data_IF_169914198142
#
_entry.id   IF_169914198142
#
_cell.length_a   1.000
_cell.length_b   1.000
_cell.length_c   1.000
_cell.angle_alpha   90.00
_cell.angle_beta   90.00
_cell.angle_gamma   90.00
#
_symmetry.space_group_name_H-M   'P 1'
#
loop_
_entity.id
_entity.type
_entity.pdbx_description
1 polymer ?
#
# COMPACT_ATOMS: atom_id res chain seq x y z
N UNK A 1 -3.90 5.37 11.94
CA UNK A 1 -2.39 5.02 11.87
C UNK A 1 -2.47 4.98 9.93
N UNK A 2 -1.56 5.74 9.63
CA UNK A 2 -1.36 5.63 8.22
C UNK A 2 0.20 4.85 8.21
N UNK A 3 0.51 3.93 7.06
CA UNK A 3 1.69 3.41 7.55
C UNK A 3 2.23 2.88 5.93
N UNK A 4 2.75 3.96 5.37
CA UNK A 4 3.51 3.45 3.61
C UNK A 4 4.68 2.46 4.06
N UNK A 5 4.73 1.43 2.99
CA UNK A 5 5.48 0.30 3.23
C UNK A 5 5.36 0.14 1.40
N UNK A 6 6.78 -0.52 0.94
CA UNK A 6 7.09 -1.14 0.08
C UNK A 6 6.99 -2.17 0.02
N UNK A 7 6.65 -2.99 -0.90
CA UNK A 7 5.83 -4.74 -1.34
C UNK A 7 6.14 -5.15 -2.45
N UNK A 8 6.50 -6.33 -2.47
CA UNK A 8 6.74 -6.92 -4.30
C UNK A 8 5.43 -7.62 -4.63
N UNK A 9 5.04 -7.16 -6.00
CA UNK A 9 3.91 -7.76 -6.46
C UNK A 9 4.21 -8.60 -7.65
N UNK A 10 3.86 -9.89 -7.75
CA UNK A 10 4.07 -10.61 -8.85
C UNK A 10 2.42 -10.25 -9.60
N UNK A 11 2.94 -9.76 -10.92
CA UNK A 11 1.77 -9.54 -11.82
C UNK A 11 1.95 -10.34 -12.78
N UNK A 12 0.44 -10.89 -12.94
CA UNK A 12 0.62 -11.80 -13.96
C UNK A 12 -0.43 -11.32 -15.15
N UNK A 13 -1.14 -10.15 -14.91
CA UNK A 13 -1.95 -9.59 -16.31
C UNK A 13 -0.61 -9.20 -16.89
N UNK A 14 -1.38 -7.24 -16.43
CA UNK A 14 -0.57 -6.27 -17.57
C UNK A 14 -0.07 -5.54 -16.40
N UNK A 15 1.36 -5.03 -16.55
CA UNK A 15 2.90 -4.31 -16.15
C UNK A 15 1.77 -3.21 -16.02
N UNK A 16 1.47 -2.00 -15.21
CA UNK A 16 1.48 -0.66 -15.58
C UNK A 16 2.49 0.08 -15.63
N UNK A 17 2.40 1.27 -16.62
CA UNK A 17 3.40 1.69 -17.30
C UNK A 17 4.32 2.51 -15.94
N UNK A 18 3.61 3.00 -14.74
CA UNK A 18 4.54 3.35 -13.98
C UNK A 18 5.61 2.81 -12.89
N UNK A 19 5.12 1.29 -13.17
CA UNK A 19 5.24 0.45 -11.85
C UNK A 19 7.15 -0.23 -12.30
N UNK A 20 7.79 0.03 -11.95
CA UNK A 20 9.40 -0.21 -11.56
C UNK A 20 9.03 -2.01 -11.43
N UNK A 21 9.51 -2.74 -12.55
CA UNK A 21 9.77 -4.08 -12.52
C UNK A 21 11.21 -4.20 -11.66
N UNK A 22 11.27 -5.38 -10.56
CA UNK A 22 12.57 -5.60 -10.17
C UNK A 22 12.98 -6.97 -9.97
N UNK A 23 12.44 -7.53 -10.66
CA UNK A 23 12.38 -9.14 -10.98
C UNK A 23 11.77 -9.48 -11.82
N UNK A 24 12.00 -10.96 -11.97
CA UNK A 24 10.76 -11.91 -11.85
C UNK A 24 11.21 -13.41 -11.33
N UNK A 25 10.02 -13.77 -11.61
CA UNK A 25 9.53 -15.42 -10.92
C UNK A 25 8.80 -16.31 -11.89
N UNK A 26 8.39 -17.27 -11.49
CA UNK A 26 7.47 -18.75 -11.91
C UNK A 26 6.12 -18.17 -11.64
N UNK A 27 5.13 -17.88 -12.83
CA UNK A 27 3.58 -17.94 -12.29
C UNK A 27 3.42 -19.23 -11.05
N UNK A 28 4.14 -20.29 -11.35
CA UNK A 28 3.90 -21.40 -10.41
C UNK A 28 5.45 -21.47 -9.13
N UNK A 29 5.68 -21.21 -8.77
CA UNK A 29 6.75 -21.29 -7.86
C UNK A 29 7.07 -23.13 -7.03
N UNK A 30 8.01 -23.83 -7.31
CA UNK A 30 8.31 -25.04 -6.27
C UNK A 30 8.96 -24.59 -5.12
N UNK A 31 9.01 -25.55 -4.39
CA UNK A 31 9.90 -25.37 -2.66
C UNK A 31 11.33 -24.54 -2.82
N UNK A 32 11.88 -24.69 -4.23
CA UNK A 32 13.11 -24.34 -4.40
C UNK A 32 12.94 -22.65 -5.23
N UNK A 33 12.09 -22.28 -5.38
CA UNK A 33 11.93 -20.76 -6.26
C UNK A 33 11.87 -20.95 -7.30
N UNK A 34 12.24 -22.25 -7.82
CA UNK A 34 12.39 -22.82 -9.82
C UNK A 34 10.68 -22.79 -10.08
N UNK A 35 11.11 -23.15 -11.81
CA UNK A 35 9.27 -23.88 -12.31
C UNK A 35 8.70 -25.18 -11.36
N UNK A 36 7.21 -24.67 -11.07
CA UNK A 36 6.78 -25.81 -10.82
C UNK A 36 6.47 -26.44 -12.10
N UNK A 37 7.09 -28.08 -12.64
CA UNK A 37 7.21 -28.61 -13.46
C UNK A 37 5.29 -29.42 -13.68
N UNK A 38 4.70 -29.77 -12.73
CA UNK A 38 3.68 -30.32 -12.55
C UNK A 38 2.48 -29.16 -13.76
N UNK A 39 2.32 -28.01 -13.64
CA UNK A 39 1.63 -26.59 -14.82
C UNK A 39 2.60 -26.79 -15.64
N UNK A 40 1.98 -27.57 -17.05
CA UNK A 40 2.09 -27.32 -18.02
C UNK A 40 1.54 -25.38 -18.41
N UNK A 41 2.80 -24.82 -19.28
CA UNK A 41 2.95 -23.74 -19.76
C UNK A 41 3.57 -22.65 -18.33
N UNK A 42 3.67 -23.41 -17.59
CA UNK A 42 4.34 -22.18 -16.25
C UNK A 42 4.89 -21.24 -16.89
N UNK A 43 4.67 -20.16 -17.02
CA UNK A 43 5.98 -18.74 -17.85
C UNK A 43 6.48 -18.16 -16.72
N UNK A 44 7.30 -17.59 -17.33
CA UNK A 44 8.02 -16.61 -15.67
C UNK A 44 7.01 -15.29 -16.17
N UNK A 45 6.81 -14.42 -14.96
CA UNK A 45 5.89 -13.39 -14.80
C UNK A 45 6.91 -12.28 -13.97
N UNK A 46 6.63 -10.92 -14.09
CA UNK A 46 7.31 -9.86 -13.82
C UNK A 46 7.03 -9.82 -12.21
N UNK A 47 8.09 -9.73 -11.49
CA UNK A 47 8.26 -8.84 -9.93
C UNK A 47 8.12 -7.39 -9.72
N UNK A 48 6.90 -6.80 -9.54
CA UNK A 48 6.92 -5.51 -9.29
C UNK A 48 7.28 -4.75 -8.11
N UNK A 49 7.95 -3.73 -8.10
CA UNK A 49 7.53 -2.79 -6.87
C UNK A 49 6.56 -1.71 -6.77
N UNK A 50 5.58 -2.31 -6.18
CA UNK A 50 4.53 -1.60 -5.44
C UNK A 50 4.17 -0.79 -4.00
N UNK A 51 3.98 -0.04 -4.21
CA UNK A 51 3.69 0.80 -2.77
C UNK A 51 2.28 0.73 -1.74
N UNK A 52 2.50 -0.27 -0.49
CA UNK A 52 1.25 -0.21 0.01
C UNK A 52 0.95 0.84 1.15
N UNK A 53 0.03 0.82 1.56
CA UNK A 53 -0.38 1.83 2.96
C UNK A 53 -1.60 0.74 3.30
N UNK A 54 -1.06 0.70 4.69
CA UNK A 54 -2.20 0.22 5.80
C UNK A 54 -2.32 1.19 6.48
N UNK A 55 -3.94 1.70 6.63
CA UNK A 55 -4.71 2.54 6.97
C UNK A 55 -5.68 2.23 8.20
N UNK A 56 -5.43 2.96 9.11
CA UNK A 56 -6.15 2.08 10.55
C UNK A 56 -7.05 3.28 11.02
N UNK A 57 -8.29 3.05 11.92
CA UNK A 57 -8.74 3.93 12.92
C UNK A 57 -8.66 3.39 14.32
N UNK A 58 -9.12 3.72 15.21
CA UNK A 58 -9.27 3.33 16.81
C UNK A 58 -10.68 2.54 16.94
N UNK A 59 -11.85 3.50 15.62
CA UNK A 59 -13.20 2.81 15.98
C UNK A 59 -13.30 1.67 14.77
N UNK A 60 -12.12 0.92 14.42
CA UNK A 60 -11.91 -0.69 13.94
C UNK A 60 -11.84 -0.87 12.45
N UNK A 61 -11.88 0.59 12.00
CA UNK A 61 -11.63 0.44 10.25
C UNK A 61 -9.90 0.04 10.27
N UNK A 62 -9.84 -0.94 9.17
CA UNK A 62 -8.62 -1.39 9.15
C UNK A 62 -8.52 -1.71 7.44
N UNK A 63 -7.65 -0.91 6.00
CA UNK A 63 -7.94 -1.22 5.06
C UNK A 63 -6.28 -0.94 4.49
N UNK A 64 -6.20 -2.25 3.70
CA UNK A 64 -4.62 -2.13 3.00
C UNK A 64 -4.90 -1.52 1.47
N UNK A 65 -4.36 -0.17 0.74
CA UNK A 65 -4.08 0.07 0.05
C UNK A 65 -2.92 -0.29 -0.99
N UNK A 66 -3.24 -0.41 -2.31
CA UNK A 66 -1.59 -0.92 -3.03
C UNK A 66 -1.80 -0.13 -4.74
N UNK A 67 -0.72 0.52 -4.69
CA UNK A 67 -0.27 1.61 -5.95
C UNK A 67 0.83 1.09 -6.65
N UNK A 68 1.09 0.98 -8.14
CA UNK A 68 2.23 0.60 -8.62
C UNK A 68 3.10 1.30 -8.80
N UNK A 69 2.56 2.88 -8.39
CA UNK A 69 3.92 3.34 -8.42
C UNK A 69 4.40 3.95 -7.09
N UNK A 70 6.14 3.28 -7.12
CA UNK A 70 6.57 3.76 -5.55
C UNK A 70 6.70 4.74 -5.05
N UNK A 71 6.80 4.83 -3.91
CA UNK A 71 6.47 6.31 -3.01
C UNK A 71 4.96 7.08 -2.59
N UNK A 72 4.29 6.65 -3.17
CA UNK A 72 3.14 7.44 -3.73
C UNK A 72 2.50 7.63 -2.07
N UNK A 73 2.68 6.91 -0.93
CA UNK A 73 1.65 7.11 0.14
C UNK A 73 2.70 8.02 0.91
N UNK A 74 4.05 8.28 0.62
CA UNK A 74 4.81 8.88 1.84
C UNK A 74 4.45 10.17 2.38
N UNK A 75 3.24 10.94 1.48
CA UNK A 75 2.78 12.44 2.21
C UNK A 75 1.71 11.88 3.05
N UNK A 76 1.01 10.81 3.37
CA UNK A 76 -0.30 10.39 3.81
C UNK A 76 -0.16 10.10 5.43
N UNK A 77 1.30 9.91 6.13
CA UNK A 77 1.01 9.88 7.43
C UNK A 77 1.31 11.25 8.17
N UNK A 78 2.27 12.16 7.18
CA UNK A 78 1.88 13.83 7.71
C UNK A 78 0.11 14.29 7.30
N UNK A 79 -0.04 14.09 6.43
CA UNK A 79 -1.35 14.37 5.90
C UNK A 79 -2.34 14.23 7.23
N UNK A 80 -2.68 12.51 7.40
CA UNK A 80 -3.05 12.32 8.69
C UNK A 80 -2.95 12.80 10.11
N UNK A 81 -1.47 13.25 10.17
CA UNK A 81 -1.37 14.06 11.48
C UNK A 81 -1.78 15.36 11.35
N UNK A 82 -1.56 16.09 10.44
CA UNK A 82 -2.55 17.06 10.01
C UNK A 82 -3.60 17.64 10.53
N UNK A 83 -4.53 16.37 9.73
CA UNK A 83 -5.65 16.53 10.28
C UNK A 83 -6.35 16.64 10.98
N UNK A 84 -5.45 15.69 12.16
CA UNK A 84 -5.89 15.48 13.54
C UNK A 84 -5.50 16.96 14.38
N UNK A 85 -4.72 17.28 14.26
CA UNK A 85 -3.91 18.69 15.01
C UNK A 85 -5.55 20.18 14.36
N UNK A 86 -5.69 19.83 13.44
CA UNK A 86 -6.76 20.72 13.02
C UNK A 86 -8.49 20.37 13.62
N UNK A 87 -8.50 18.80 13.80
CA UNK A 87 -9.81 18.72 14.12
C UNK A 87 -9.64 19.02 15.64
N UNK A 88 -7.96 18.86 16.55
CA UNK A 88 -8.51 19.52 18.01
C UNK A 88 -8.34 20.96 18.21
N UNK A 89 -7.75 21.89 17.30
CA UNK A 89 -8.19 23.25 17.32
C UNK A 89 -10.05 23.38 17.09
N UNK A 90 -9.98 22.77 16.00
CA UNK A 90 -11.93 22.87 15.89
C UNK A 90 -12.84 22.76 17.06
N UNK A 91 -12.56 21.64 17.73
CA UNK A 91 -13.11 21.03 18.94
C UNK A 91 -12.76 22.54 20.26
N UNK A 92 -11.55 23.28 20.05
CA UNK A 92 -11.26 24.15 21.63
C UNK A 92 -12.23 25.19 20.93
N UNK A 93 -12.02 25.25 20.00
CA UNK A 93 -12.55 26.86 19.18
C UNK A 93 -14.64 26.86 19.50
N UNK A 94 -14.69 25.89 19.33
CA UNK A 94 -16.05 25.73 19.31
C UNK A 94 -16.25 25.13 20.98
N UNK A 95 -15.85 24.98 22.07
CA UNK A 95 -15.68 24.98 22.99
C UNK A 95 -15.77 26.02 23.79
N UNK A 96 -15.07 26.66 23.39
CA UNK A 96 -14.76 28.55 24.26
C UNK A 96 -16.05 29.15 23.55
N UNK A 97 -16.76 28.88 22.18
CA UNK A 97 -18.39 29.43 22.29
C UNK A 97 -19.17 29.63 22.91
N UNK A 98 -19.22 27.75 23.13
CA UNK A 98 -20.49 27.16 23.73
C UNK A 98 -20.40 27.39 25.23
N UNK A 99 -19.10 28.05 26.09
CA UNK A 99 -19.25 28.28 27.32
C UNK A 99 -19.01 29.68 27.56
N UNK A 100 -19.84 30.67 26.89
CA UNK A 100 -19.65 31.95 27.54
C UNK A 100 -21.08 32.59 26.52
#
# INVERSE_FOLDING_TARGET
>A
RAQPTDTRFNEEQYVPSDTQVIGRTWRYVNKSGGPDRRFKNNREIPVCAYSELLLSSESGLSACFMASKPKIFEIVPKAVALLRVLERHAAEEVSHRTAG
#
